data_IF_672298334866
#
_entry.id   IF_672298334866
#
_cell.length_a   1.000
_cell.length_b   1.000
_cell.length_c   1.000
_cell.angle_alpha   90.00
_cell.angle_beta   90.00
_cell.angle_gamma   90.00
#
_symmetry.space_group_name_H-M   'P 1'
#
loop_
_entity.id
_entity.type
_entity.pdbx_description
1 polymer ?
#
# COMPACT_ATOMS: atom_id res chain seq x y z
N UNK A 1 -2.69 15.72 -20.62
CA UNK A 1 -2.35 14.87 -19.50
C UNK A 1 -3.18 15.28 -18.51
N UNK A 2 -3.20 13.91 -17.15
CA UNK A 2 -3.74 13.85 -16.24
C UNK A 2 -2.43 13.80 -15.41
N UNK A 3 -2.54 14.95 -13.71
CA UNK A 3 -1.60 14.56 -13.16
C UNK A 3 -2.16 13.64 -11.50
N UNK A 4 -2.04 12.63 -11.31
CA UNK A 4 -2.85 12.40 -10.03
C UNK A 4 -0.99 12.72 -9.01
N UNK A 5 -1.49 12.95 -7.51
CA UNK A 5 -0.86 13.33 -6.28
C UNK A 5 -1.53 12.71 -5.62
N UNK A 6 -0.25 12.05 -4.57
CA UNK A 6 -0.74 11.51 -3.59
C UNK A 6 0.15 11.91 -2.33
N UNK A 7 -0.17 12.53 -2.05
CA UNK A 7 0.36 12.87 0.24
C UNK A 7 0.91 11.76 0.70
N UNK A 8 1.97 11.87 0.82
CA UNK A 8 2.09 10.71 1.95
C UNK A 8 2.87 11.56 3.40
N UNK A 9 2.91 11.37 4.45
CA UNK A 9 3.71 11.96 6.19
C UNK A 9 4.69 10.77 5.99
N UNK A 10 5.65 11.08 6.29
CA UNK A 10 7.05 10.11 6.67
C UNK A 10 7.94 10.43 7.95
N UNK A 11 8.14 10.05 8.61
CA UNK A 11 9.12 10.42 9.59
C UNK A 11 10.41 11.17 9.06
N UNK A 12 11.57 10.49 8.09
CA UNK A 12 12.62 10.66 7.33
C UNK A 12 12.36 10.53 5.86
N UNK A 13 11.28 10.41 5.32
CA UNK A 13 11.43 9.74 3.75
C UNK A 13 11.16 8.59 3.79
N UNK A 14 10.89 8.09 1.79
CA UNK A 14 10.66 7.22 1.92
C UNK A 14 12.32 6.67 1.59
N UNK A 15 12.84 5.03 1.69
CA UNK A 15 14.28 4.58 1.20
C UNK A 15 13.71 3.54 0.21
N UNK A 16 14.42 2.91 -0.08
CA UNK A 16 14.52 2.17 -1.25
C UNK A 16 13.39 1.09 -1.17
N UNK A 17 13.05 0.85 -0.16
CA UNK A 17 12.80 -0.33 0.43
C UNK A 17 10.97 -0.08 0.46
N UNK A 18 10.72 1.20 0.95
CA UNK A 18 9.19 1.91 0.94
C UNK A 18 9.38 1.97 -0.64
N UNK A 19 10.00 2.46 -1.32
CA UNK A 19 9.90 2.55 -2.39
C UNK A 19 9.61 1.25 -3.39
N UNK A 20 10.22 0.57 -3.31
CA UNK A 20 10.14 -0.90 -4.13
C UNK A 20 8.73 -1.85 -3.47
N UNK A 21 7.94 -1.49 -2.47
CA UNK A 21 6.95 -2.15 -1.70
C UNK A 21 5.73 -1.83 -2.52
N UNK A 22 5.35 -3.04 -3.37
CA UNK A 22 4.05 -2.55 -4.17
C UNK A 22 2.77 -3.02 -3.28
N UNK A 23 2.62 -3.03 -2.15
CA UNK A 23 1.56 -2.97 -1.40
C UNK A 23 1.22 -1.22 -1.55
N UNK A 24 2.72 -0.59 -0.84
CA UNK A 24 2.49 0.89 -0.42
C UNK A 24 1.96 1.53 -1.81
N UNK A 25 2.66 0.70 -3.26
CA UNK A 25 2.19 1.55 -4.42
C UNK A 25 1.05 1.41 -5.10
N UNK A 26 0.25 -0.03 -4.71
CA UNK A 26 -0.50 -0.52 -5.36
C UNK A 26 -1.98 0.86 -5.37
N UNK A 27 -2.29 1.21 -4.18
CA UNK A 27 -2.90 2.57 -4.09
C UNK A 27 -3.10 3.58 -4.86
N UNK A 28 -1.55 4.35 -5.64
CA UNK A 28 -1.55 5.05 -6.48
C UNK A 28 -1.44 4.70 -8.05
N UNK A 29 -1.19 3.00 -8.05
CA UNK A 29 -1.81 2.38 -9.58
C UNK A 29 -2.77 2.39 -9.92
N UNK A 30 -4.10 1.63 -8.73
CA UNK A 30 -5.43 1.78 -8.40
C UNK A 30 -5.92 3.45 -9.08
N UNK A 31 -5.34 4.21 -8.51
CA UNK A 31 -6.00 5.46 -8.47
C UNK A 31 -6.26 5.84 -10.33
N UNK A 32 -4.83 5.35 -11.15
CA UNK A 32 -4.46 5.92 -11.97
C UNK A 32 -5.26 5.06 -13.00
N UNK A 33 -5.73 3.57 -13.25
CA UNK A 33 -6.87 2.91 -13.35
C UNK A 33 -7.93 3.25 -13.46
N UNK A 34 -8.57 3.04 -12.07
CA UNK A 34 -9.95 3.21 -12.07
C UNK A 34 -10.09 5.16 -12.76
N UNK A 35 -9.46 5.72 -12.19
CA UNK A 35 -9.73 7.29 -12.51
C UNK A 35 -9.84 7.50 -14.53
N UNK A 36 -8.99 6.78 -14.89
CA UNK A 36 -8.99 6.79 -16.30
C UNK A 36 -9.98 5.83 -17.09
N UNK A 37 -10.88 5.14 -16.13
CA UNK A 37 -11.95 4.23 -16.67
C UNK A 37 -13.14 5.25 -16.29
N UNK A 38 -13.13 5.49 -14.99
CA UNK A 38 -14.14 6.46 -14.56
C UNK A 38 -14.59 7.58 -15.24
N UNK A 39 -13.81 8.31 -15.71
CA UNK A 39 -13.54 9.65 -16.44
C UNK A 39 -13.36 9.69 -17.87
N UNK A 40 -13.16 8.45 -18.64
CA UNK A 40 -12.66 8.41 -20.33
C UNK A 40 -11.37 9.12 -20.29
N UNK A 41 -10.72 8.98 -19.54
CA UNK A 41 -9.01 9.22 -19.57
C UNK A 41 -8.12 7.95 -20.30
N UNK A 42 -7.66 8.13 -21.31
CA UNK A 42 -6.31 7.38 -21.42
C UNK A 42 -5.34 7.22 -20.56
N UNK A 43 -5.08 5.79 -20.05
CA UNK A 43 -4.76 5.75 -18.88
C UNK A 43 -3.18 5.81 -18.76
N UNK A 44 -2.70 5.96 -19.92
CA UNK A 44 -1.12 5.95 -20.67
C UNK A 44 -1.03 7.48 -20.64
N UNK A 45 -1.65 8.52 -20.44
CA UNK A 45 -1.57 9.84 -20.77
C UNK A 45 -1.95 10.33 -19.53
N UNK A 46 -2.41 9.50 -18.05
CA UNK A 46 -2.06 9.82 -16.49
C UNK A 46 -0.57 9.75 -16.28
N UNK A 47 -0.37 11.13 -15.22
CA UNK A 47 0.82 10.83 -14.54
C UNK A 47 0.61 10.42 -12.60
N UNK A 48 1.44 9.25 -12.78
CA UNK A 48 1.00 9.50 -10.71
C UNK A 48 2.43 10.13 -10.40
N UNK A 49 2.57 10.21 -8.88
CA UNK A 49 3.60 10.89 -8.06
C UNK A 49 3.07 10.62 -6.76
N UNK A 50 4.14 10.84 -5.52
CA UNK A 50 3.66 10.65 -4.36
C UNK A 50 4.96 12.18 -4.15
N UNK A 51 4.02 12.59 -3.25
CA UNK A 51 4.95 14.00 -2.60
C UNK A 51 5.27 13.40 -1.02
N UNK A 52 6.25 13.06 -0.31
CA UNK A 52 6.38 12.44 1.12
C UNK A 52 6.71 13.85 1.76
N UNK A 53 5.82 14.26 2.90
CA UNK A 53 6.44 14.93 3.59
C UNK A 53 6.75 14.30 5.07
N UNK A 54 8.34 15.09 5.01
CA UNK A 54 8.87 14.24 6.20
C UNK A 54 8.63 15.41 7.38
N UNK A 55 8.06 14.82 8.49
CA UNK A 55 7.99 15.44 9.62
C UNK A 55 9.40 15.47 10.61
N UNK A 56 10.53 15.10 10.30
CA UNK A 56 11.78 15.22 10.85
C UNK A 56 12.52 15.88 9.59
N UNK A 57 13.30 16.51 10.21
CA UNK A 57 15.10 16.84 8.89
C UNK A 57 15.55 17.25 9.91
N UNK A 58 17.48 16.55 9.66
CA UNK A 58 18.43 16.65 10.37
C UNK A 58 18.90 18.01 10.26
N UNK A 59 18.58 18.49 11.04
CA UNK A 59 18.89 20.26 11.31
C UNK A 59 20.38 20.37 11.15
N UNK A 60 21.16 19.65 11.95
CA UNK A 60 22.51 19.13 11.64
C UNK A 60 23.34 19.46 10.48
N UNK A 61 22.73 18.53 9.71
CA UNK A 61 23.24 18.63 8.50
C UNK A 61 23.68 20.20 7.16
N UNK A 62 25.05 19.32 7.00
CA UNK A 62 25.72 20.89 6.38
C UNK A 62 25.34 20.90 5.11
N UNK A 63 24.28 19.98 4.46
CA UNK A 63 23.36 20.72 3.35
C UNK A 63 21.74 20.53 3.30
N UNK A 64 21.19 21.49 2.94
CA UNK A 64 19.80 21.83 3.40
C UNK A 64 19.03 20.41 2.43
N UNK A 65 18.16 20.18 3.62
CA UNK A 65 17.79 18.70 3.38
C UNK A 65 15.91 19.06 3.04
N UNK A 66 15.24 18.60 1.44
CA UNK A 66 14.19 18.95 1.42
C UNK A 66 13.04 18.65 1.95
N UNK A 67 12.19 19.06 2.89
CA UNK A 67 11.07 18.38 3.38
C UNK A 67 10.32 17.61 2.51
N UNK A 68 10.06 18.63 1.78
CA UNK A 68 9.22 17.36 0.18
C UNK A 68 10.33 16.58 -0.25
N UNK A 69 10.13 15.22 0.02
CA UNK A 69 10.63 14.23 -1.66
C UNK A 69 9.51 13.91 -2.47
N UNK A 70 9.95 14.18 -3.42
CA UNK A 70 9.12 13.64 -4.67
C UNK A 70 9.69 12.03 -5.32
N UNK A 71 8.32 11.69 -5.38
CA UNK A 71 8.94 10.20 -6.16
C UNK A 71 7.73 9.39 -7.29
N UNK A 72 8.09 9.09 -7.81
CA UNK A 72 7.20 8.73 -9.34
C UNK A 72 7.70 7.23 -9.45
N UNK A 73 6.60 6.01 -8.75
CA UNK A 73 6.62 4.58 -8.80
C UNK A 73 6.74 4.11 -10.55
N UNK A 74 7.06 3.33 -11.13
CA UNK A 74 6.77 2.48 -11.74
C UNK A 74 5.22 2.38 -12.02
N UNK A 75 4.65 3.09 -13.00
CA UNK A 75 2.92 3.04 -13.72
C UNK A 75 2.72 2.34 -14.77
N UNK A 76 3.46 1.65 -15.08
CA UNK A 76 3.30 1.17 -16.61
C UNK A 76 2.01 -0.25 -16.57
N UNK A 77 1.89 -0.41 -17.68
CA UNK A 77 0.61 -1.79 -17.47
C UNK A 77 0.50 -2.97 -16.94
N UNK A 78 1.95 -3.73 -16.79
CA UNK A 78 2.48 -4.52 -16.09
C UNK A 78 1.53 -4.66 -14.94
N UNK A 79 2.71 -3.05 -13.82
CA UNK A 79 2.38 -2.44 -12.62
C UNK A 79 0.80 -2.51 -12.26
N UNK A 80 0.19 -1.64 -13.31
CA UNK A 80 -1.22 -1.29 -13.08
C UNK A 80 -2.15 -3.03 -13.28
N UNK A 81 -1.74 -3.54 -14.11
CA UNK A 81 -2.66 -5.16 -13.86
C UNK A 81 -2.52 -6.00 -12.85
N UNK A 82 -0.86 -5.96 -12.28
CA UNK A 82 -0.92 -6.31 -10.99
C UNK A 82 -1.80 -6.10 -10.25
N UNK A 83 -1.54 -4.91 -9.76
CA UNK A 83 -1.76 -4.20 -8.46
C UNK A 83 -3.83 -4.22 -8.84
N UNK A 84 -4.51 -3.99 -9.73
CA UNK A 84 -5.88 -4.33 -10.22
C UNK A 84 -6.22 -5.86 -9.74
N UNK A 85 -5.50 -6.89 -10.39
CA UNK A 85 -5.41 -8.01 -10.00
C UNK A 85 -5.33 -8.82 -9.04
N UNK A 86 -4.32 -8.26 -7.55
CA UNK A 86 -4.25 -8.39 -6.25
C UNK A 86 -5.37 -7.45 -5.71
N UNK A 87 -6.15 -6.82 -6.05
CA UNK A 87 -7.21 -5.77 -5.43
C UNK A 87 -8.58 -6.39 -5.67
N UNK A 88 -8.87 -7.14 -6.85
CA UNK A 88 -9.68 -8.05 -7.82
C UNK A 88 -9.57 -9.16 -6.60
N UNK A 89 -8.57 -9.77 -6.38
CA UNK A 89 -8.97 -11.00 -5.39
C UNK A 89 -8.99 -10.83 -3.87
N UNK A 90 -8.31 -9.62 -3.69
CA UNK A 90 -8.93 -9.50 -2.50
C UNK A 90 -10.54 -9.04 -2.12
N UNK A 91 -10.98 -8.86 -2.85
CA UNK A 91 -12.61 -8.44 -2.94
C UNK A 91 -13.16 -9.39 -2.95
N UNK A 92 -12.69 -10.33 -4.54
CA UNK A 92 -13.22 -11.88 -4.22
C UNK A 92 -13.17 -13.04 -2.63
N UNK A 93 -12.08 -12.32 -1.72
CA UNK A 93 -11.84 -13.09 -0.49
C UNK A 93 -12.74 -12.37 0.37
N UNK A 94 -12.91 -11.56 0.13
CA UNK A 94 -13.49 -10.84 1.13
C UNK A 94 -15.09 -10.60 1.51
N UNK A 95 -15.33 -10.30 0.16
CA UNK A 95 -16.83 -10.18 -0.24
C UNK A 95 -17.81 -11.37 -0.94
N UNK A 96 -19.28 -11.50 -0.60
CA UNK A 96 -19.97 -12.36 -1.80
C UNK A 96 -20.34 -11.50 -2.94
N UNK A 97 -21.03 -12.18 -3.87
CA UNK A 97 -21.50 -11.37 -5.44
C UNK A 97 -22.60 -10.43 -4.62
N UNK A 98 -23.06 -10.14 -3.71
CA UNK A 98 -23.99 -9.08 -3.10
C UNK A 98 -23.28 -7.88 -2.37
N UNK A 99 -21.84 -8.24 -1.99
CA UNK A 99 -21.06 -7.23 -1.98
C UNK A 99 -20.89 -7.30 -0.32
N UNK A 100 -21.85 -8.48 0.17
CA UNK A 100 -21.51 -8.52 1.94
C UNK A 100 -20.12 -9.03 1.89
N UNK A 101 -19.31 -8.88 3.26
CA UNK A 101 -19.11 -9.44 4.12
C UNK A 101 -18.88 -10.88 4.23
N UNK A 102 -17.79 -11.80 3.65
CA UNK A 102 -17.51 -13.23 3.34
C UNK A 102 -17.75 -13.67 5.26
N UNK A 103 -18.13 -14.27 6.52
CA UNK A 103 -18.28 -14.58 7.20
C UNK A 103 -17.00 -16.48 6.82
N UNK A 104 -15.54 -16.20 7.07
CA UNK A 104 -14.89 -17.58 6.86
C UNK A 104 -13.92 -17.38 8.07
N UNK A 105 -13.18 -18.74 8.44
CA UNK A 105 -12.41 -18.64 9.02
C UNK A 105 -10.89 -18.29 7.92
N UNK A 106 -9.93 -17.41 8.37
CA UNK A 106 -8.82 -17.12 8.03
C UNK A 106 -7.49 -17.57 8.41
N UNK A 107 -6.41 -18.22 7.99
CA UNK A 107 -5.42 -18.47 8.32
C UNK A 107 -4.65 -17.13 9.29
N UNK A 108 -3.98 -17.60 10.49
CA UNK A 108 -3.45 -16.52 11.11
C UNK A 108 -2.15 -16.45 10.76
N UNK A 109 -1.73 -15.43 10.33
CA UNK A 109 -0.08 -14.56 10.15
C UNK A 109 0.86 -14.64 11.18
N UNK A 110 0.79 -15.80 11.60
CA UNK A 110 2.24 -16.04 13.20
C UNK A 110 3.39 -15.81 12.41
N UNK A 111 3.96 -14.91 12.71
CA UNK A 111 5.41 -14.28 12.88
C UNK A 111 6.18 -13.27 13.95
N UNK A 112 7.33 -13.56 14.06
CA UNK A 112 8.25 -12.75 14.75
C UNK A 112 7.57 -11.48 14.63
N UNK A 113 7.47 -10.95 12.94
CA UNK A 113 7.12 -9.26 12.97
C UNK A 113 5.54 -9.27 12.93
N UNK A 114 4.54 -10.20 12.94
CA UNK A 114 3.50 -9.90 13.01
C UNK A 114 2.89 -9.62 14.16
N UNK A 115 3.53 -10.87 14.96
CA UNK A 115 3.28 -10.93 16.42
C UNK A 115 3.91 -9.95 17.58
N UNK A 116 4.62 -9.38 17.20
CA UNK A 116 5.64 -8.40 17.77
C UNK A 116 5.03 -6.83 18.66
N UNK A 117 3.82 -6.96 17.62
CA UNK A 117 3.11 -5.39 17.67
C UNK A 117 1.65 -5.64 17.88
N UNK A 118 1.17 -7.03 18.10
CA UNK A 118 -0.21 -7.33 18.04
C UNK A 118 -1.01 -7.54 19.35
N UNK A 119 -1.67 -6.82 19.85
CA UNK A 119 -2.30 -6.31 20.95
C UNK A 119 -3.03 -8.08 21.83
N UNK A 120 -3.39 -9.03 20.82
CA UNK A 120 -3.28 -10.39 21.15
C UNK A 120 -2.16 -11.24 21.22
N UNK A 121 -1.25 -10.91 21.24
CA UNK A 121 0.11 -12.00 21.33
C UNK A 121 0.26 -12.80 22.51
N UNK A 122 -0.32 -12.08 23.36
CA UNK A 122 0.20 -12.39 25.14
C UNK A 122 -1.41 -12.64 25.49
N UNK A 123 -2.42 -13.16 25.17
CA UNK A 123 -3.75 -12.86 25.45
C UNK A 123 -4.23 -14.85 24.72
N UNK A 124 -3.37 -15.80 25.30
CA UNK A 124 -3.75 -17.05 24.67
C UNK A 124 -5.49 -17.41 24.50
N UNK A 125 -6.31 -17.11 25.35
CA UNK A 125 -7.53 -17.35 25.25
C UNK A 125 -8.37 -16.39 23.89
N UNK A 126 -7.48 -15.63 23.17
CA UNK A 126 -7.78 -15.41 21.78
C UNK A 126 -6.93 -15.48 21.03
N UNK A 127 -5.95 -15.85 21.07
CA UNK A 127 -4.56 -16.30 20.05
C UNK A 127 -4.04 -16.95 20.39
N UNK A 128 -4.14 -18.58 20.38
CA UNK A 128 -3.34 -19.57 20.81
C UNK A 128 -1.43 -19.78 19.99
N UNK A 129 -1.52 -18.88 19.22
CA UNK A 129 -0.68 -18.68 18.23
C UNK A 129 0.17 -19.95 17.98
N UNK A 130 -0.63 -21.30 17.78
CA UNK A 130 -0.64 -22.68 17.14
C UNK A 130 -0.76 -22.16 15.59
N UNK A 131 0.55 -22.01 14.68
CA UNK A 131 0.53 -22.50 13.39
C UNK A 131 -0.05 -23.49 13.19
N UNK A 132 -1.01 -23.30 12.09
CA UNK A 132 -1.92 -24.63 11.78
C UNK A 132 -1.13 -25.18 10.95
N UNK A 133 -0.32 -26.34 10.83
CA UNK A 133 0.53 -27.02 9.99
C UNK A 133 -0.50 -27.60 8.96
N UNK A 134 -0.37 -27.33 8.18
CA UNK A 134 -1.11 -27.98 6.85
C UNK A 134 -0.24 -28.78 5.84
#
# INVERSE_FOLDING_TARGET
>A
KVYIYDIKTSTRGWGEREKKDDNKLAQILLYKEYFGRQFGFDVDRIEVEYFIVKRKIWEKSEFAIPRVQSFKPASGKTKRKQAVESFNAFIKDCFDESGKPQIKSYLKNIGENSCKWCPYADKPELCDKIAVSV
#
